data_IF_883606498168
#
_entry.id   IF_883606498168
#
_cell.length_a   1.000
_cell.length_b   1.000
_cell.length_c   1.000
_cell.angle_alpha   90.00
_cell.angle_beta   90.00
_cell.angle_gamma   90.00
#
_symmetry.space_group_name_H-M   'P 1'
#
loop_
_entity.id
_entity.type
_entity.pdbx_description
1 polymer ?
#
# COMPACT_ATOMS: atom_id res chain seq x y z
N UNK A 1 3.46 -49.17 -61.72
CA UNK A 1 2.72 -50.73 -61.18
C UNK A 1 3.03 -49.64 -59.73
N UNK A 2 1.25 -49.52 -59.14
CA UNK A 2 1.01 -48.74 -57.62
C UNK A 2 1.60 -49.07 -56.26
N UNK A 3 2.03 -48.01 -55.86
CA UNK A 3 2.38 -48.76 -54.10
C UNK A 3 2.18 -47.63 -53.31
N UNK A 4 1.62 -47.40 -52.32
CA UNK A 4 0.77 -46.51 -51.70
C UNK A 4 1.50 -46.74 -50.11
N UNK A 5 2.01 -46.17 -48.87
CA UNK A 5 1.63 -45.75 -48.06
C UNK A 5 2.50 -44.88 -47.01
N UNK A 6 1.20 -44.61 -45.89
CA UNK A 6 1.72 -43.32 -45.61
C UNK A 6 2.09 -43.61 -43.43
N UNK A 7 2.83 -42.77 -43.50
CA UNK A 7 2.76 -42.56 -41.92
C UNK A 7 4.18 -42.82 -41.20
N UNK A 8 5.40 -42.14 -40.36
CA UNK A 8 5.68 -42.27 -39.47
C UNK A 8 5.97 -40.47 -39.07
N UNK A 9 5.30 -40.25 -37.95
CA UNK A 9 5.87 -38.53 -37.41
C UNK A 9 7.39 -38.60 -36.68
N UNK A 10 8.32 -38.63 -36.84
CA UNK A 10 9.45 -38.74 -35.53
C UNK A 10 9.41 -37.75 -35.18
N UNK A 11 8.90 -37.84 -33.78
CA UNK A 11 9.38 -36.94 -33.01
C UNK A 11 10.86 -36.09 -32.82
N UNK A 12 11.13 -34.71 -32.75
CA UNK A 12 12.50 -34.13 -32.12
C UNK A 12 11.88 -32.97 -30.79
N UNK A 13 11.90 -33.24 -30.22
CA UNK A 13 12.22 -32.61 -28.59
C UNK A 13 13.28 -31.42 -29.01
N UNK A 14 12.20 -30.24 -28.60
CA UNK A 14 12.83 -28.90 -28.85
C UNK A 14 12.49 -28.45 -27.69
N UNK A 15 12.66 -28.73 -26.37
CA UNK A 15 12.72 -27.96 -25.10
C UNK A 15 13.13 -26.88 -24.93
N UNK A 16 12.48 -25.66 -25.11
CA UNK A 16 13.25 -24.49 -24.94
C UNK A 16 12.53 -23.97 -23.70
N UNK A 17 14.04 -23.94 -22.29
CA UNK A 17 13.88 -24.20 -21.27
C UNK A 17 14.09 -22.36 -21.00
N UNK A 18 12.72 -21.92 -21.33
CA UNK A 18 12.84 -20.66 -20.81
C UNK A 18 13.23 -20.50 -19.41
N UNK A 19 14.59 -19.66 -19.29
CA UNK A 19 15.16 -19.05 -17.83
C UNK A 19 13.89 -17.96 -17.98
N UNK A 20 12.90 -18.61 -16.58
CA UNK A 20 12.24 -17.16 -16.05
C UNK A 20 13.34 -16.61 -15.10
N UNK A 21 13.91 -15.63 -15.40
CA UNK A 21 14.29 -15.10 -14.48
C UNK A 21 13.56 -14.35 -13.31
N UNK A 22 12.97 -15.40 -12.18
CA UNK A 22 12.05 -14.68 -10.97
C UNK A 22 12.71 -13.59 -10.34
N UNK A 23 13.22 -12.83 -10.83
CA UNK A 23 13.84 -11.18 -10.12
C UNK A 23 12.97 -10.93 -8.70
N UNK A 24 13.52 -11.71 -7.63
CA UNK A 24 13.07 -11.54 -6.65
C UNK A 24 13.36 -10.04 -5.93
N UNK A 25 12.31 -9.10 -6.47
CA UNK A 25 12.29 -7.94 -6.15
C UNK A 25 11.49 -8.13 -4.51
N UNK A 26 12.63 -8.23 -3.50
CA UNK A 26 12.61 -8.28 -2.16
C UNK A 26 12.11 -6.57 -2.00
N UNK A 27 10.62 -6.44 -1.98
CA UNK A 27 10.13 -5.00 -1.67
C UNK A 27 10.55 -5.35 -0.30
N UNK A 28 11.91 -4.24 0.22
CA UNK A 28 12.20 -3.74 1.40
C UNK A 28 11.27 -2.85 1.98
N UNK A 29 10.37 -3.06 2.82
CA UNK A 29 9.03 -2.23 3.33
C UNK A 29 9.43 -0.66 4.35
N UNK A 30 10.92 -0.30 4.09
CA UNK A 30 11.52 0.69 4.74
C UNK A 30 11.97 1.89 3.24
N UNK A 31 12.20 1.38 2.12
CA UNK A 31 12.93 2.26 1.37
C UNK A 31 11.83 3.22 0.70
N UNK A 32 10.36 2.47 0.72
CA UNK A 32 9.46 3.39 -0.26
C UNK A 32 8.75 4.70 0.85
N UNK A 33 8.72 4.27 1.81
CA UNK A 33 7.98 5.16 2.87
C UNK A 33 9.28 6.08 3.50
N UNK A 34 10.32 5.78 3.56
CA UNK A 34 11.15 6.99 3.87
C UNK A 34 11.20 8.05 2.81
N UNK A 35 11.50 7.71 1.38
CA UNK A 35 11.36 8.56 0.03
C UNK A 35 10.59 8.98 -0.40
N UNK A 36 9.20 8.79 0.37
CA UNK A 36 7.67 9.09 0.49
C UNK A 36 7.50 10.15 1.36
N UNK A 37 8.32 10.19 2.79
CA UNK A 37 8.32 11.41 3.87
C UNK A 37 9.11 12.36 3.18
N UNK A 38 10.51 12.32 2.39
CA UNK A 38 11.67 13.04 1.92
C UNK A 38 11.03 14.06 0.38
N UNK A 39 10.20 13.39 0.26
CA UNK A 39 9.49 13.88 -0.76
C UNK A 39 8.04 15.40 -0.66
N UNK A 40 7.65 14.50 0.49
CA UNK A 40 6.68 15.04 0.94
C UNK A 40 6.99 16.72 1.80
N UNK A 41 8.41 16.10 2.96
CA UNK A 41 9.03 17.84 3.18
C UNK A 41 9.42 18.88 2.32
N UNK A 42 10.23 17.75 0.41
CA UNK A 42 10.41 18.88 -0.54
C UNK A 42 9.45 20.02 -0.69
N UNK A 43 8.34 18.78 -1.16
CA UNK A 43 7.28 20.01 -2.12
C UNK A 43 6.88 20.73 -0.75
N UNK A 44 6.47 20.69 0.76
CA UNK A 44 5.97 22.04 1.34
C UNK A 44 7.66 22.88 1.55
N UNK A 45 8.58 22.98 1.02
CA UNK A 45 9.60 23.40 1.63
C UNK A 45 9.97 24.11 -0.11
N UNK A 46 9.14 23.45 -1.15
CA UNK A 46 8.93 24.36 -2.51
C UNK A 46 7.65 24.75 -2.81
N UNK A 47 6.70 25.50 -2.24
CA UNK A 47 5.03 25.69 -2.18
C UNK A 47 5.29 27.36 -2.42
N UNK A 48 4.75 27.64 -3.61
CA UNK A 48 5.26 29.61 -3.56
C UNK A 48 3.50 29.50 -4.20
N UNK A 49 2.85 28.46 -4.65
CA UNK A 49 1.44 29.14 -5.35
C UNK A 49 0.27 28.72 -4.39
N UNK A 50 -0.81 29.04 -4.87
CA UNK A 50 -2.28 28.82 -4.82
C UNK A 50 -2.08 27.24 -5.13
N UNK A 51 -1.68 26.89 -6.24
CA UNK A 51 -1.77 25.29 -6.48
C UNK A 51 -0.69 24.34 -6.26
N UNK A 52 0.41 24.67 -5.63
CA UNK A 52 0.82 23.78 -4.86
C UNK A 52 0.14 23.82 -3.56
N UNK A 53 -0.03 24.65 -2.98
CA UNK A 53 -0.74 23.90 -1.51
C UNK A 53 -1.94 23.49 -1.87
N UNK A 54 -2.85 23.51 -2.77
CA UNK A 54 -3.74 22.57 -3.30
C UNK A 54 -3.09 21.22 -3.23
N UNK A 55 -2.27 21.05 -3.83
CA UNK A 55 -1.66 19.62 -4.16
C UNK A 55 -1.14 18.99 -3.12
N UNK A 56 -0.42 19.77 -2.21
CA UNK A 56 0.01 19.39 -0.73
C UNK A 56 -1.49 19.22 -0.07
N UNK A 57 -2.38 19.85 0.28
CA UNK A 57 -3.95 19.56 0.74
C UNK A 57 -3.80 18.10 0.15
N UNK A 58 -4.37 17.85 -1.01
CA UNK A 58 -5.19 16.73 -1.22
C UNK A 58 -4.26 15.75 -0.84
N UNK A 59 -2.85 15.48 -0.96
CA UNK A 59 -1.56 14.43 -0.61
C UNK A 59 -2.01 14.07 0.89
N UNK A 60 -2.41 15.10 1.78
CA UNK A 60 -2.82 14.98 2.97
C UNK A 60 -4.17 14.63 2.95
N UNK A 61 -4.85 14.80 2.45
CA UNK A 61 -6.21 14.12 2.53
C UNK A 61 -6.39 12.42 1.91
N UNK A 62 -5.41 12.16 1.05
CA UNK A 62 -5.36 10.94 0.34
C UNK A 62 -4.53 10.17 1.76
N UNK A 63 -3.81 10.74 2.47
CA UNK A 63 -2.91 10.14 3.89
C UNK A 63 -3.69 9.67 4.38
N UNK A 64 -4.55 10.73 5.02
CA UNK A 64 -6.09 10.22 6.07
C UNK A 64 -7.22 9.39 5.54
N UNK A 65 -7.09 9.55 4.50
CA UNK A 65 -8.03 8.15 3.95
C UNK A 65 -7.63 6.75 3.83
N UNK A 66 -5.92 6.56 3.85
CA UNK A 66 -5.00 5.63 3.57
C UNK A 66 -5.38 5.15 5.11
N UNK A 67 -4.93 6.28 6.25
CA UNK A 67 -4.97 6.04 7.39
C UNK A 67 -6.19 5.20 8.20
N UNK A 68 -7.77 5.88 7.36
CA UNK A 68 -9.35 5.52 7.81
C UNK A 68 -8.68 3.93 7.63
N UNK A 69 -8.59 3.50 6.48
CA UNK A 69 -8.83 1.90 5.85
C UNK A 69 -7.76 1.11 7.09
N UNK A 70 -6.90 1.85 7.28
CA UNK A 70 -5.85 1.18 8.22
C UNK A 70 -6.66 0.78 9.26
N UNK A 71 -7.26 1.79 10.01
CA UNK A 71 -7.73 1.75 10.95
C UNK A 71 -8.83 0.62 11.11
N UNK A 72 -9.60 0.82 10.14
CA UNK A 72 -10.58 -0.67 9.88
C UNK A 72 -9.95 -1.83 9.46
N UNK A 73 -8.78 -2.03 8.74
CA UNK A 73 -8.63 -3.32 8.95
C UNK A 73 -7.71 -3.78 10.43
N UNK A 74 -7.13 -2.69 11.10
CA UNK A 74 -6.64 -3.06 12.80
C UNK A 74 -8.12 -3.40 13.39
N UNK A 75 -9.13 -3.00 13.63
CA UNK A 75 -10.54 -3.14 13.79
C UNK A 75 -11.10 -4.65 13.58
N UNK A 76 -10.85 -4.71 12.25
CA UNK A 76 -10.85 -6.28 11.77
C UNK A 76 -10.17 -7.58 12.53
N UNK A 77 -8.69 -7.28 12.73
CA UNK A 77 -8.08 -7.89 13.24
C UNK A 77 -8.45 -8.38 14.80
N UNK A 78 -9.01 -7.09 15.20
CA UNK A 78 -8.93 -7.23 17.04
C UNK A 78 -10.79 -7.73 17.16
N UNK A 79 -11.56 -7.92 15.86
CA UNK A 79 -12.35 -9.07 16.33
C UNK A 79 -12.46 -10.45 15.69
N UNK A 80 -11.48 -10.71 14.97
CA UNK A 80 -10.49 -12.06 14.74
C UNK A 80 -9.92 -12.51 16.19
N UNK A 81 -8.82 -11.72 17.07
CA UNK A 81 -8.89 -11.70 18.13
C UNK A 81 -9.55 -11.87 18.93
N UNK A 82 -10.61 -11.32 19.19
CA UNK A 82 -12.12 -11.54 20.29
C UNK A 82 -12.20 -12.76 19.97
N UNK A 83 -12.71 -13.66 18.67
CA UNK A 83 -12.98 -14.77 18.52
C UNK A 83 -12.72 -16.37 19.51
N UNK A 84 -11.89 -16.43 19.90
CA UNK A 84 -10.83 -17.49 20.79
C UNK A 84 -10.64 -17.69 22.24
N UNK A 85 -10.51 -17.98 22.47
CA UNK A 85 -10.68 -18.42 24.18
C UNK A 85 -9.10 -18.23 24.60
N UNK A 86 -7.92 -18.13 24.03
CA UNK A 86 -6.70 -17.83 24.34
C UNK A 86 -6.48 -16.49 24.18
N UNK A 87 -5.90 -16.64 25.67
CA UNK A 87 -5.54 -15.12 26.56
C UNK A 87 -4.25 -14.14 26.19
N UNK A 88 -3.47 -14.72 25.26
CA UNK A 88 -2.60 -14.00 24.78
C UNK A 88 -2.88 -13.33 23.64
N UNK A 89 -3.83 -13.95 22.57
CA UNK A 89 -4.77 -13.79 21.73
C UNK A 89 -5.52 -12.33 21.84
N UNK A 90 -6.66 -12.79 22.98
CA UNK A 90 -7.21 -11.09 23.12
C UNK A 90 -6.82 -10.46 23.98
N UNK A 91 -5.76 -10.44 24.11
CA UNK A 91 -4.24 -9.19 24.53
C UNK A 91 -4.03 -8.69 23.53
N UNK A 92 -4.14 -9.48 21.91
CA UNK A 92 -4.13 -8.72 20.99
C UNK A 92 -5.06 -7.88 20.32
N UNK A 93 -6.63 -8.32 20.40
CA UNK A 93 -7.36 -7.21 20.27
C UNK A 93 -7.37 -6.31 20.77
N UNK A 94 -6.91 -5.95 22.22
CA UNK A 94 -6.47 -4.73 22.58
C UNK A 94 -5.78 -3.95 22.28
N UNK A 95 -4.74 -4.33 21.89
CA UNK A 95 -3.32 -3.55 21.13
C UNK A 95 -3.74 -3.33 19.50
N UNK A 96 -4.45 -4.20 19.05
CA UNK A 96 -5.39 -3.71 17.54
C UNK A 96 -6.36 -2.36 17.61
N UNK A 97 -7.20 -2.40 18.58
CA UNK A 97 -7.99 -1.54 18.70
C UNK A 97 -6.77 0.26 19.35
N UNK A 98 -5.94 -0.30 19.80
CA UNK A 98 -5.46 1.17 20.54
C UNK A 98 -4.38 1.56 19.03
N UNK A 99 -3.95 0.60 17.91
CA UNK A 99 -3.89 1.06 16.37
C UNK A 99 -4.77 1.62 15.78
N UNK A 100 -5.90 1.05 16.14
CA UNK A 100 -6.88 1.45 15.10
C UNK A 100 -7.77 2.89 15.71
N UNK A 101 -7.51 3.49 17.30
CA UNK A 101 -8.24 4.70 17.67
C UNK A 101 -6.74 5.63 16.98
N UNK A 102 -5.42 5.08 17.35
CA UNK A 102 -4.28 6.27 16.66
C UNK A 102 -3.81 6.20 15.34
N UNK A 103 -4.68 5.53 14.86
CA UNK A 103 -4.69 5.69 13.10
C UNK A 103 -5.52 6.94 12.96
N UNK A 104 -6.93 6.93 13.06
CA UNK A 104 -7.79 7.89 13.71
C UNK A 104 -7.41 8.87 13.69
N UNK A 105 -7.03 9.22 15.27
CA UNK A 105 -6.18 10.89 15.52
C UNK A 105 -5.03 11.21 14.63
N UNK A 106 -4.19 10.28 13.80
CA UNK A 106 -3.78 10.72 12.94
C UNK A 106 -4.47 11.15 11.56
N UNK A 107 -5.28 10.10 10.92
CA UNK A 107 -5.91 10.60 10.25
C UNK A 107 -6.63 12.54 10.32
N UNK A 108 -7.52 12.58 11.34
CA UNK A 108 -8.02 13.89 11.39
C UNK A 108 -6.65 14.75 11.56
N UNK A 109 -5.67 14.79 12.09
CA UNK A 109 -4.21 15.61 12.10
C UNK A 109 -3.79 15.31 10.91
N UNK A 110 -3.60 14.87 9.77
CA UNK A 110 -3.79 15.09 8.21
C UNK A 110 -4.37 15.86 7.88
N UNK A 111 -6.16 15.71 8.01
CA UNK A 111 -6.69 16.61 7.70
C UNK A 111 -6.73 18.31 7.90
N UNK A 112 -6.21 18.25 9.45
CA UNK A 112 -5.66 19.57 10.07
C UNK A 112 -5.10 20.57 8.91
N UNK A 113 -3.88 19.59 8.87
CA UNK A 113 -2.75 19.75 7.78
C UNK A 113 -3.34 20.24 6.46
N UNK A 114 -3.94 19.59 5.71
CA UNK A 114 -4.60 19.54 4.47
C UNK A 114 -5.40 20.88 4.23
N UNK A 115 -6.26 21.33 5.56
CA UNK A 115 -6.95 22.45 5.61
C UNK A 115 -6.06 23.87 6.04
N UNK A 116 -5.11 23.74 6.14
CA UNK A 116 -3.86 24.46 7.11
C UNK A 116 -3.54 25.22 5.29
N UNK A 117 -3.07 24.33 4.43
CA UNK A 117 -2.99 24.28 2.84
C UNK A 117 -3.82 24.97 1.96
N UNK A 118 -4.95 24.48 2.86
CA UNK A 118 -6.30 24.94 2.04
C UNK A 118 -6.27 26.91 2.16
N UNK A 119 -6.10 26.80 3.59
CA UNK A 119 -6.35 28.52 3.66
C UNK A 119 -4.88 29.55 3.06
N UNK A 120 -3.51 28.60 3.03
CA UNK A 120 -2.70 29.58 2.02
C UNK A 120 -2.59 29.35 1.05
N UNK A 121 -3.45 28.50 0.25
CA UNK A 121 -3.85 28.75 -1.19
C UNK A 121 -5.11 29.71 -0.93
N UNK A 122 -5.24 30.48 -0.22
CA UNK A 122 -6.87 31.59 -0.52
C UNK A 122 -7.87 30.65 -0.87
N UNK A 123 -8.00 29.65 -0.43
CA UNK A 123 -9.78 29.29 -0.30
C UNK A 123 -10.26 28.86 1.15
#
# INVERSE_FOLDING_TARGET
MKFTKLASIAALSGSIVLLGACADQVVRPGASHQHELQSMAQTIEQAKTPADHLAIALRYEQEADRLLRMAQSHEAMAQTYEKTDNPKLINNARHCRRIAQHLRTVAEEMKTLAQTHRQMAGQ
#
